data_IF_965749689803
#
_entry.id   IF_965749689803
#
_cell.length_a   1.000
_cell.length_b   1.000
_cell.length_c   1.000
_cell.angle_alpha   90.00
_cell.angle_beta   90.00
_cell.angle_gamma   90.00
#
_symmetry.space_group_name_H-M   'P 1'
#
loop_
_entity.id
_entity.type
_entity.pdbx_description
1 polymer ?
#
# COMPACT_ATOMS: atom_id res chain seq x y z
N UNK A 1 -78.39 -4.42 50.79
CA UNK A 1 -78.75 -3.30 52.15
C UNK A 1 -77.72 -2.31 51.64
N UNK A 2 -78.89 -1.39 51.33
CA UNK A 2 -78.87 0.00 52.18
C UNK A 2 -77.99 0.56 53.03
N UNK A 3 -77.30 1.87 52.39
CA UNK A 3 -77.54 3.17 53.03
C UNK A 3 -76.63 3.76 52.31
N UNK A 4 -76.00 4.64 51.75
CA UNK A 4 -76.99 6.08 52.05
C UNK A 4 -76.06 7.32 52.54
N UNK A 5 -75.82 8.03 51.92
CA UNK A 5 -75.93 9.37 52.36
C UNK A 5 -74.73 10.79 51.85
N UNK A 6 -74.96 11.30 51.35
CA UNK A 6 -74.80 12.82 50.81
C UNK A 6 -74.82 14.16 51.81
N UNK A 7 -74.72 15.54 51.88
CA UNK A 7 -73.13 15.82 51.30
C UNK A 7 -73.07 17.00 52.14
N UNK A 8 -71.92 18.02 51.65
CA UNK A 8 -71.90 19.28 52.40
C UNK A 8 -71.00 19.81 51.46
N UNK A 9 -70.89 21.13 50.70
CA UNK A 9 -71.22 22.16 50.50
C UNK A 9 -70.22 23.01 51.16
N UNK A 10 -69.48 23.78 50.80
CA UNK A 10 -69.13 25.37 50.76
C UNK A 10 -67.42 25.71 50.60
N UNK A 11 -67.15 26.56 49.93
CA UNK A 11 -66.30 27.90 49.92
C UNK A 11 -66.13 28.41 48.88
N UNK A 12 -66.59 29.09 47.97
CA UNK A 12 -65.29 29.81 47.17
C UNK A 12 -64.57 30.69 47.94
N UNK A 13 -63.25 30.92 47.04
CA UNK A 13 -62.67 31.90 47.08
C UNK A 13 -61.84 32.22 45.78
N UNK A 14 -62.51 33.73 45.81
CA UNK A 14 -61.45 34.23 44.53
C UNK A 14 -60.13 34.28 44.96
N UNK A 15 -59.21 34.14 43.77
CA UNK A 15 -57.78 34.88 43.63
C UNK A 15 -57.70 34.93 42.49
N UNK A 16 -57.02 35.79 42.30
CA UNK A 16 -56.61 36.90 40.66
C UNK A 16 -55.78 36.17 39.93
N UNK A 17 -56.39 35.62 38.38
CA UNK A 17 -55.56 35.62 37.61
C UNK A 17 -54.78 36.58 36.72
N UNK A 18 -53.21 36.36 37.45
CA UNK A 18 -51.56 37.02 36.81
C UNK A 18 -51.10 36.22 35.73
N UNK A 19 -51.51 36.67 34.47
CA UNK A 19 -51.22 36.46 33.38
C UNK A 19 -49.76 36.78 33.20
N UNK A 20 -48.81 35.77 33.79
CA UNK A 20 -47.31 36.01 33.19
C UNK A 20 -46.95 35.36 31.57
N UNK A 21 -47.16 36.33 31.01
CA UNK A 21 -47.03 36.05 29.18
C UNK A 21 -45.16 35.70 29.19
N UNK A 22 -44.70 34.57 29.24
CA UNK A 22 -43.49 33.68 28.60
C UNK A 22 -43.35 34.49 26.87
N UNK A 23 -42.47 34.89 26.31
CA UNK A 23 -41.98 34.57 24.99
C UNK A 23 -41.55 33.57 24.95
N UNK A 24 -42.03 33.03 23.95
CA UNK A 24 -41.55 31.58 23.22
C UNK A 24 -40.31 32.14 22.45
N UNK A 25 -39.15 31.85 22.90
CA UNK A 25 -38.08 31.23 21.96
C UNK A 25 -38.39 30.12 21.04
N UNK A 26 -37.93 30.27 20.29
CA UNK A 26 -37.82 29.11 19.29
C UNK A 26 -36.43 28.57 19.53
N UNK A 27 -36.36 27.28 19.62
CA UNK A 27 -35.39 26.72 20.08
C UNK A 27 -35.06 26.26 18.43
N UNK A 28 -33.72 26.61 17.90
CA UNK A 28 -33.02 26.55 16.89
C UNK A 28 -32.43 25.09 17.27
N UNK A 29 -32.28 24.03 16.87
CA UNK A 29 -31.53 22.59 16.90
C UNK A 29 -31.42 22.91 15.70
N UNK A 30 -29.64 23.05 16.28
CA UNK A 30 -28.81 23.29 15.40
C UNK A 30 -27.81 21.65 15.27
N UNK A 31 -28.41 21.16 14.12
CA UNK A 31 -27.49 19.63 13.88
C UNK A 31 -26.36 20.35 14.04
N UNK A 32 -25.89 19.99 14.45
CA UNK A 32 -23.88 19.65 14.02
C UNK A 32 -23.53 18.58 13.77
N UNK A 33 -23.64 18.91 12.46
CA UNK A 33 -23.18 17.62 11.13
C UNK A 33 -21.78 17.45 11.36
N UNK A 34 -20.90 17.32 12.35
CA UNK A 34 -19.78 16.64 12.30
C UNK A 34 -19.51 15.54 11.19
N UNK A 35 -18.74 16.71 9.96
CA UNK A 35 -18.05 16.66 9.19
C UNK A 35 -16.75 16.15 9.61
N UNK A 36 -16.70 14.68 9.65
CA UNK A 36 -15.64 13.79 9.97
C UNK A 36 -14.49 14.19 8.75
N UNK A 37 -13.50 15.22 8.64
CA UNK A 37 -12.56 15.29 7.17
C UNK A 37 -11.94 14.19 7.91
N UNK A 38 -11.92 13.04 7.25
CA UNK A 38 -10.63 12.55 6.95
C UNK A 38 -9.13 12.94 6.42
N UNK A 39 -8.66 14.05 7.54
CA UNK A 39 -7.72 14.58 7.42
C UNK A 39 -6.48 13.48 7.17
N UNK A 40 -6.20 13.51 6.22
CA UNK A 40 -4.72 12.40 5.85
C UNK A 40 -4.14 12.84 6.61
N UNK A 41 -3.37 12.28 7.51
CA UNK A 41 -1.95 12.79 8.43
C UNK A 41 -0.79 12.91 7.48
N UNK A 42 -0.47 14.03 7.56
CA UNK A 42 0.79 14.68 6.74
C UNK A 42 1.70 13.35 7.49
N UNK A 43 2.44 12.73 6.87
CA UNK A 43 3.90 12.03 7.32
C UNK A 43 4.53 13.15 7.54
N UNK A 44 4.91 13.36 8.65
CA UNK A 44 6.29 14.24 9.09
C UNK A 44 7.34 14.39 8.22
N UNK A 45 6.97 15.77 7.74
CA UNK A 45 8.36 15.94 6.69
C UNK A 45 9.86 16.10 6.95
N UNK A 46 9.95 14.75 7.59
CA UNK A 46 11.27 14.58 8.54
C UNK A 46 12.75 13.90 7.31
N UNK A 47 13.58 14.87 7.77
CA UNK A 47 14.83 14.47 6.80
C UNK A 47 14.75 15.50 5.82
N UNK A 48 14.71 16.99 6.03
CA UNK A 48 15.16 17.78 5.16
C UNK A 48 16.71 17.49 5.00
N UNK A 49 17.37 17.60 4.05
CA UNK A 49 18.90 17.36 3.93
C UNK A 49 19.82 16.30 3.15
N UNK A 50 18.49 15.93 2.21
CA UNK A 50 19.27 14.78 1.54
C UNK A 50 19.45 14.88 0.18
N UNK A 51 19.84 16.42 -0.35
CA UNK A 51 20.13 17.10 -1.03
C UNK A 51 21.86 17.42 -1.55
N UNK A 52 22.34 17.16 -0.35
CA UNK A 52 23.68 17.18 -0.27
C UNK A 52 24.66 16.22 -0.04
N UNK A 53 24.20 14.83 -0.81
CA UNK A 53 24.62 13.57 0.08
C UNK A 53 25.87 13.32 -1.21
N UNK A 54 27.37 13.03 -0.85
CA UNK A 54 27.86 12.81 -1.81
C UNK A 54 28.00 11.14 -2.57
N UNK A 55 28.53 10.88 -3.32
CA UNK A 55 28.75 9.62 -3.99
C UNK A 55 29.16 8.80 -2.92
N UNK A 56 28.39 7.61 -2.56
CA UNK A 56 28.89 6.58 -1.44
C UNK A 56 28.66 6.92 -0.04
N UNK A 57 28.04 8.09 0.05
CA UNK A 57 27.37 8.75 1.08
C UNK A 57 25.71 8.05 1.18
N UNK A 58 25.33 7.94 3.01
CA UNK A 58 24.03 8.05 3.05
C UNK A 58 23.69 8.35 4.67
N UNK A 59 22.52 8.20 4.67
CA UNK A 59 22.30 8.39 6.04
C UNK A 59 21.27 7.32 6.63
N UNK A 60 20.96 7.21 7.98
CA UNK A 60 20.31 6.10 8.42
C UNK A 60 19.71 6.58 9.52
N UNK A 61 18.22 6.66 10.26
CA UNK A 61 18.23 6.78 12.01
C UNK A 61 18.15 6.22 12.23
N UNK A 62 18.64 5.16 13.12
CA UNK A 62 18.53 4.35 14.07
C UNK A 62 17.57 4.37 15.31
N UNK A 63 17.48 5.97 15.74
CA UNK A 63 16.30 5.77 16.80
C UNK A 63 15.27 5.48 16.07
N UNK A 64 14.76 5.81 15.07
CA UNK A 64 13.35 5.18 14.47
C UNK A 64 13.60 3.90 14.05
N UNK A 65 13.58 2.74 14.88
CA UNK A 65 13.42 1.39 14.85
C UNK A 65 12.11 1.24 14.32
N UNK A 66 12.35 0.84 12.99
CA UNK A 66 11.14 -0.24 12.10
C UNK A 66 9.98 -0.76 12.94
N UNK A 67 8.88 -0.23 13.22
CA UNK A 67 7.77 -0.67 13.72
C UNK A 67 6.82 -1.28 12.72
N UNK A 68 6.50 -0.93 11.68
CA UNK A 68 5.98 -1.37 10.47
C UNK A 68 6.61 -2.04 9.12
N UNK A 69 5.84 -2.41 8.29
CA UNK A 69 6.26 -2.79 6.74
C UNK A 69 7.48 -1.51 6.70
N UNK A 70 8.37 -2.46 5.76
CA UNK A 70 9.32 -1.48 5.29
C UNK A 70 9.04 -1.29 3.47
N UNK A 71 9.04 -0.25 3.02
CA UNK A 71 9.12 0.05 1.45
C UNK A 71 10.54 0.49 1.16
N UNK A 72 11.06 0.24 0.56
CA UNK A 72 12.10 0.98 -0.11
C UNK A 72 11.49 1.67 -1.55
N UNK A 73 12.12 2.92 -1.84
CA UNK A 73 11.94 3.88 -2.86
C UNK A 73 12.98 3.85 -3.24
N UNK A 74 13.23 4.11 -4.52
CA UNK A 74 14.39 4.26 -5.53
C UNK A 74 14.11 5.02 -6.63
N UNK A 75 14.67 6.38 -6.79
CA UNK A 75 14.66 7.41 -7.81
C UNK A 75 15.80 7.19 -8.95
N UNK A 76 15.31 7.29 -10.06
CA UNK A 76 16.68 6.59 -10.90
C UNK A 76 16.95 7.85 -11.87
N UNK A 77 16.35 8.90 -11.57
CA UNK A 77 16.52 10.58 -12.11
C UNK A 77 17.72 11.28 -10.65
N UNK A 78 17.43 10.99 -9.30
CA UNK A 78 17.80 11.29 -8.57
C UNK A 78 19.15 10.34 -8.27
N UNK A 79 19.20 9.32 -8.54
CA UNK A 79 20.07 8.62 -8.09
C UNK A 79 20.51 8.34 -6.61
N UNK A 80 19.24 8.02 -5.86
CA UNK A 80 18.62 8.28 -4.66
C UNK A 80 17.75 6.81 -4.21
N UNK A 81 18.18 6.04 -2.79
CA UNK A 81 17.30 5.13 -2.18
C UNK A 81 17.07 6.10 -1.03
N UNK A 82 15.44 6.11 -0.53
CA UNK A 82 14.64 5.81 0.18
C UNK A 82 14.26 4.82 1.13
N UNK A 83 14.10 5.01 2.15
CA UNK A 83 13.93 3.89 2.76
C UNK A 83 12.68 4.13 4.10
N UNK A 84 11.43 3.86 3.81
CA UNK A 84 10.21 4.15 4.63
C UNK A 84 9.84 2.64 5.82
N UNK A 85 9.89 3.10 7.11
CA UNK A 85 9.02 2.11 8.10
C UNK A 85 7.77 2.64 8.59
N UNK A 86 6.48 1.96 8.34
CA UNK A 86 4.89 2.81 8.60
C UNK A 86 4.64 3.64 7.31
N UNK A 87 5.31 4.09 6.60
CA UNK A 87 5.31 5.45 5.80
C UNK A 87 6.12 6.64 6.10
N UNK A 88 6.73 6.31 7.55
CA UNK A 88 8.02 7.55 7.85
C UNK A 88 9.48 6.80 7.41
N UNK A 89 10.09 8.09 6.53
CA UNK A 89 11.06 7.93 5.88
C UNK A 89 12.37 7.96 7.41
N UNK A 90 13.06 6.71 7.32
CA UNK A 90 14.48 6.18 8.29
C UNK A 90 15.45 5.81 7.36
N UNK A 91 15.73 6.19 6.10
CA UNK A 91 17.20 5.83 5.46
C UNK A 91 16.87 6.69 4.10
N UNK A 92 18.37 7.23 4.24
CA UNK A 92 18.19 7.86 2.44
C UNK A 92 19.85 7.72 1.78
N UNK A 93 20.06 6.93 1.10
CA UNK A 93 21.39 6.87 0.51
C UNK A 93 21.22 7.12 -1.33
N UNK A 94 22.98 7.52 -1.79
CA UNK A 94 23.11 8.08 -2.94
C UNK A 94 23.02 6.24 -3.21
N UNK A 95 22.41 6.08 -4.92
CA UNK A 95 22.92 4.97 -5.82
C UNK A 95 23.55 4.61 -7.13
N UNK A 96 23.96 3.66 -7.63
CA UNK A 96 24.46 4.02 -9.12
C UNK A 96 23.67 2.54 -9.63
N UNK A 97 22.87 3.09 -10.59
CA UNK A 97 21.81 2.52 -11.22
C UNK A 97 22.64 1.80 -12.52
N UNK A 98 21.77 1.22 -13.58
CA UNK A 98 22.15 0.96 -14.76
C UNK A 98 22.19 1.76 -15.91
N UNK A 99 23.73 2.09 -16.29
CA UNK A 99 23.92 2.74 -17.76
C UNK A 99 23.38 3.00 -18.95
N UNK A 100 23.51 3.45 -19.93
CA UNK A 100 22.99 3.54 -20.71
C UNK A 100 22.97 2.41 -21.78
N UNK A 101 22.26 1.34 -22.46
CA UNK A 101 22.33 0.22 -22.81
C UNK A 101 21.81 -0.92 -21.85
N UNK A 102 21.92 -0.54 -20.21
CA UNK A 102 21.88 -1.32 -19.19
C UNK A 102 21.27 -0.93 -18.41
N UNK A 103 20.08 0.10 -18.74
CA UNK A 103 19.09 0.69 -17.69
C UNK A 103 18.64 -0.02 -16.83
N UNK A 104 18.53 0.58 -15.57
CA UNK A 104 17.33 -0.35 -14.70
C UNK A 104 15.80 -0.08 -14.77
N UNK A 105 15.00 -1.00 -15.09
CA UNK A 105 13.71 -0.97 -15.32
C UNK A 105 13.19 -0.46 -14.02
N UNK A 106 12.29 0.71 -14.40
CA UNK A 106 10.81 1.18 -13.26
C UNK A 106 9.87 0.07 -12.78
N UNK A 107 9.76 0.12 -11.90
CA UNK A 107 8.83 -1.00 -11.46
C UNK A 107 8.54 -1.24 -10.27
N UNK A 108 7.36 -1.56 -10.09
CA UNK A 108 7.16 -2.39 -8.61
C UNK A 108 7.48 -4.13 -8.58
N UNK A 109 8.59 -4.34 -7.51
CA UNK A 109 9.00 -5.68 -6.64
C UNK A 109 9.00 -5.69 -5.58
N UNK A 110 9.40 -7.01 -5.47
CA UNK A 110 9.54 -7.62 -3.73
C UNK A 110 10.71 -8.39 -4.20
N UNK A 111 11.65 -8.41 -3.00
CA UNK A 111 12.89 -8.96 -2.39
C UNK A 111 12.23 -10.74 -2.71
N UNK A 112 13.23 -11.33 -3.78
CA UNK A 112 12.73 -12.76 -3.97
C UNK A 112 13.35 -13.39 -2.85
N UNK A 113 15.01 -13.03 -3.33
CA UNK A 113 16.28 -13.57 -2.66
C UNK A 113 17.03 -13.13 -1.96
N UNK A 114 17.82 -13.50 -0.79
CA UNK A 114 18.50 -12.50 0.07
C UNK A 114 20.02 -13.24 0.23
N UNK A 115 21.07 -13.16 -0.24
CA UNK A 115 22.37 -13.54 0.16
C UNK A 115 23.08 -12.54 0.63
N UNK A 116 23.82 -12.58 1.37
CA UNK A 116 25.08 -12.04 2.23
C UNK A 116 26.41 -11.89 1.13
N UNK A 117 26.98 -13.03 0.37
CA UNK A 117 27.82 -13.09 -0.54
C UNK A 117 27.29 -13.88 -1.77
N UNK A 118 27.29 -13.63 -3.04
CA UNK A 118 26.88 -13.20 -4.08
C UNK A 118 28.11 -13.07 -5.36
N UNK A 119 28.17 -13.82 -6.40
CA UNK A 119 28.80 -13.36 -7.42
C UNK A 119 28.06 -13.45 -8.59
N UNK A 120 28.35 -12.93 -9.54
CA UNK A 120 27.44 -12.57 -10.96
C UNK A 120 27.33 -13.33 -11.65
N UNK A 121 26.55 -14.48 -11.90
CA UNK A 121 26.34 -15.35 -13.30
C UNK A 121 26.44 -14.50 -14.28
N UNK A 122 25.82 -13.60 -14.31
CA UNK A 122 26.20 -12.88 -15.87
C UNK A 122 27.33 -11.96 -16.39
N UNK A 123 28.11 -11.52 -15.09
CA UNK A 123 28.93 -10.61 -15.58
C UNK A 123 30.61 -10.86 -14.79
N UNK A 124 31.23 -11.97 -14.96
CA UNK A 124 32.67 -11.90 -15.13
C UNK A 124 32.72 -12.25 -13.16
N UNK A 125 32.11 -13.13 -12.82
CA UNK A 125 31.80 -13.50 -11.53
C UNK A 125 31.96 -12.23 -10.57
N UNK A 126 31.64 -10.45 -10.96
CA UNK A 126 31.31 -9.32 -10.04
C UNK A 126 30.81 -9.59 -8.75
N UNK A 127 31.51 -9.28 -7.37
CA UNK A 127 31.02 -9.45 -6.06
C UNK A 127 29.86 -8.54 -6.37
N UNK A 128 28.83 -9.25 -4.99
CA UNK A 128 27.19 -8.50 -5.49
C UNK A 128 27.10 -9.07 -3.95
N UNK A 129 28.47 -8.23 -2.87
CA UNK A 129 28.01 -8.59 -1.45
C UNK A 129 26.38 -7.73 -0.95
N UNK A 130 25.82 -8.66 -0.22
CA UNK A 130 24.69 -7.98 0.45
C UNK A 130 23.61 -7.82 -0.04
N UNK A 131 23.28 -9.01 -1.45
CA UNK A 131 22.79 -9.09 -2.77
C UNK A 131 21.01 -9.45 -1.97
N UNK A 132 20.16 -9.08 -2.91
CA UNK A 132 18.76 -8.73 -2.65
C UNK A 132 18.50 -8.82 -4.37
N UNK A 133 17.80 -9.80 -4.67
CA UNK A 133 17.17 -10.40 -5.46
C UNK A 133 15.72 -9.27 -5.97
N UNK A 134 15.40 -8.83 -6.90
CA UNK A 134 14.26 -8.58 -7.19
C UNK A 134 13.51 -9.04 -8.54
N UNK A 135 14.05 -9.83 -9.48
CA UNK A 135 13.91 -10.62 -10.37
C UNK A 135 14.64 -11.71 -10.81
N UNK A 136 14.02 -12.20 -11.62
CA UNK A 136 14.83 -13.55 -11.99
C UNK A 136 15.82 -13.31 -13.37
N UNK A 137 15.90 -12.43 -13.62
CA UNK A 137 16.37 -11.99 -15.03
C UNK A 137 17.89 -11.37 -14.63
N UNK A 138 17.58 -11.42 -13.37
CA UNK A 138 19.45 -10.70 -12.20
C UNK A 138 19.46 -9.27 -12.11
N UNK A 139 17.91 -8.63 -12.46
CA UNK A 139 17.97 -7.47 -11.06
C UNK A 139 18.34 -7.68 -9.62
N UNK A 140 19.20 -6.95 -9.22
CA UNK A 140 19.11 -6.61 -7.66
C UNK A 140 20.09 -5.57 -7.05
N UNK A 141 19.41 -5.45 -5.95
CA UNK A 141 20.35 -4.37 -4.88
C UNK A 141 21.48 -4.99 -4.15
N UNK A 142 22.70 -4.61 -4.30
CA UNK A 142 23.88 -4.89 -3.60
C UNK A 142 24.89 -4.03 -2.96
N UNK A 143 26.08 -4.11 -2.52
CA UNK A 143 27.08 -2.86 -2.36
C UNK A 143 27.72 -2.88 -3.52
N UNK A 144 28.22 -2.01 -4.00
CA UNK A 144 29.05 -1.83 -5.35
C UNK A 144 29.94 -0.42 -4.84
N UNK A 145 30.36 0.04 -6.00
CA UNK A 145 31.32 1.10 -6.83
C UNK A 145 30.06 2.25 -6.87
N UNK A 146 30.28 3.53 -6.41
CA UNK A 146 29.33 4.24 -6.91
C UNK A 146 30.12 6.17 -7.14
N UNK A 147 30.23 5.80 -9.12
CA UNK A 147 30.86 7.10 -9.23
C UNK A 147 29.96 7.98 -9.40
N UNK A 148 29.00 8.78 -8.45
CA UNK A 148 28.05 9.71 -9.04
C UNK A 148 26.92 9.50 -10.26
N UNK A 149 27.18 8.07 -10.30
CA UNK A 149 26.27 8.14 -12.13
C UNK A 149 25.48 6.85 -12.22
N UNK A 150 24.89 6.71 -13.51
CA UNK A 150 24.60 5.30 -13.72
C UNK A 150 25.54 4.42 -14.21
N UNK A 151 25.76 3.54 -13.22
CA UNK A 151 27.47 3.00 -14.14
C UNK A 151 27.13 1.21 -14.05
N UNK A 152 25.98 0.57 -13.23
CA UNK A 152 25.84 -0.91 -13.65
C UNK A 152 25.15 -1.26 -14.94
N UNK A 153 25.24 -2.84 -14.69
CA UNK A 153 24.66 -3.38 -16.08
C UNK A 153 23.09 -3.64 -15.53
N UNK A 154 22.58 -3.03 -14.38
CA UNK A 154 21.25 -3.27 -14.69
C UNK A 154 20.49 -2.70 -12.84
N UNK A 155 21.61 -3.59 -12.69
CA UNK A 155 21.51 -3.82 -10.92
C UNK A 155 21.65 -2.32 -10.07
N UNK A 156 21.10 -1.91 -8.99
CA UNK A 156 20.92 -0.93 -8.16
C UNK A 156 22.18 -1.00 -7.37
N UNK A 157 23.59 -0.59 -7.60
CA UNK A 157 24.29 -0.02 -6.39
C UNK A 157 24.29 0.41 -5.12
N UNK A 158 24.69 -0.26 -3.90
CA UNK A 158 24.62 0.69 -2.70
C UNK A 158 25.47 1.08 -2.36
N UNK A 159 25.83 2.06 -1.31
CA UNK A 159 27.22 1.91 -0.15
C UNK A 159 27.64 0.75 0.24
N UNK A 160 28.59 0.38 0.58
CA UNK A 160 28.42 -0.60 1.40
C UNK A 160 27.90 -0.75 3.21
N UNK A 161 28.21 0.08 3.72
CA UNK A 161 27.67 0.16 5.05
C UNK A 161 25.81 0.52 5.25
N UNK A 162 25.36 0.86 3.83
CA UNK A 162 24.18 0.87 3.64
C UNK A 162 23.34 -0.47 3.43
N UNK A 163 24.04 -1.22 2.56
CA UNK A 163 23.32 -2.19 2.06
C UNK A 163 23.72 -3.45 2.50
N UNK A 164 24.60 -3.31 3.79
CA UNK A 164 24.74 -4.45 5.21
C UNK A 164 23.42 -3.86 5.99
N UNK A 165 23.31 -2.84 6.35
CA UNK A 165 21.81 -2.03 7.34
C UNK A 165 20.74 -2.12 6.59
N UNK A 166 20.55 -2.45 5.27
CA UNK A 166 19.65 -2.44 4.68
C UNK A 166 19.13 -4.20 4.43
N UNK A 167 19.81 -5.00 4.33
CA UNK A 167 20.02 -6.31 4.29
C UNK A 167 19.55 -6.59 5.85
N UNK A 168 19.97 -6.03 6.85
CA UNK A 168 20.08 -6.71 8.47
C UNK A 168 18.11 -6.35 8.43
N UNK A 169 17.53 -4.99 7.92
CA UNK A 169 16.18 -4.62 7.87
C UNK A 169 15.00 -5.09 7.18
N UNK A 170 15.51 -5.69 5.80
CA UNK A 170 14.60 -6.29 4.72
C UNK A 170 14.60 -7.83 5.16
N UNK A 171 13.12 -8.31 4.22
CA UNK A 171 12.93 -9.53 4.28
C UNK A 171 12.49 -10.15 3.08
N UNK A 172 12.30 -11.05 2.74
CA UNK A 172 12.04 -11.35 1.34
C UNK A 172 10.44 -11.38 1.49
N UNK A 173 10.27 -10.51 0.46
CA UNK A 173 8.94 -10.03 0.15
C UNK A 173 8.60 -8.54 0.54
N UNK A 174 10.01 -7.96 1.09
CA UNK A 174 9.90 -6.80 0.83
C UNK A 174 9.99 -5.46 -0.18
N UNK A 175 8.92 -4.66 -0.01
CA UNK A 175 8.49 -3.94 -1.70
C UNK A 175 9.17 -3.38 -1.79
N UNK A 176 9.91 -2.72 -3.17
CA UNK A 176 10.81 -2.30 -4.10
C UNK A 176 10.22 -1.59 -4.81
N UNK A 177 10.02 -0.39 -5.28
CA UNK A 177 10.01 0.73 -6.17
C UNK A 177 10.79 1.14 -6.64
N UNK A 178 11.25 1.23 -8.10
CA UNK A 178 11.79 1.63 -8.62
C UNK A 178 11.09 2.50 -9.73
N UNK A 179 11.40 4.65 -9.35
CA UNK A 179 10.98 4.41 -10.75
C UNK A 179 11.52 5.96 -11.22
N UNK A 180 11.62 6.63 -12.24
CA UNK A 180 12.46 7.54 -13.06
C UNK A 180 12.11 8.99 -12.31
N UNK A 181 10.83 9.36 -12.12
CA UNK A 181 10.95 10.40 -11.44
C UNK A 181 11.08 10.21 -9.50
N UNK A 182 10.99 11.64 -9.09
CA UNK A 182 11.67 11.62 -7.52
C UNK A 182 10.62 11.51 -6.75
N UNK A 183 9.10 11.48 -7.05
CA UNK A 183 8.33 11.67 -6.23
C UNK A 183 8.03 10.99 -5.03
N UNK A 184 8.28 11.44 -3.82
CA UNK A 184 8.50 10.60 -2.68
C UNK A 184 6.99 9.60 -1.92
N UNK A 185 6.79 8.61 -1.30
CA UNK A 185 5.44 8.17 -1.29
C UNK A 185 5.20 8.68 -0.37
N UNK A 186 3.59 8.56 -0.15
CA UNK A 186 3.09 9.75 0.19
C UNK A 186 1.87 8.73 0.88
N UNK A 187 1.48 9.61 1.96
CA UNK A 187 -0.03 8.52 2.73
C UNK A 187 -1.09 8.41 1.53
N UNK A 188 -1.84 7.56 1.51
CA UNK A 188 -2.96 7.42 0.78
C UNK A 188 -3.87 6.75 1.47
N UNK A 189 -5.57 7.44 0.98
CA UNK A 189 -6.36 6.42 1.31
C UNK A 189 -6.44 5.10 0.65
N UNK A 190 -7.13 4.64 1.33
CA UNK A 190 -7.65 3.03 0.48
C UNK A 190 -7.78 3.28 -0.91
N UNK A 191 -7.57 2.85 -1.79
CA UNK A 191 -7.62 2.84 -3.82
C UNK A 191 -9.17 2.70 -4.48
N UNK A 192 -9.81 1.91 -3.15
CA UNK A 192 -11.24 1.62 -3.21
C UNK A 192 -11.69 0.50 -4.11
N UNK A 193 -10.30 0.09 -5.04
CA UNK A 193 -10.56 -1.10 -6.02
C UNK A 193 -11.15 -2.43 -4.95
N UNK A 194 -10.48 -2.40 -4.24
CA UNK A 194 -10.79 -4.05 -2.83
C UNK A 194 -12.20 -2.87 -1.73
N UNK A 195 -12.84 -1.62 -2.18
CA UNK A 195 -13.67 -1.22 -1.15
C UNK A 195 -15.15 -2.13 -1.29
N UNK A 196 -15.95 -2.42 -0.01
CA UNK A 196 -16.84 -3.38 -0.23
C UNK A 196 -17.78 -2.26 -0.97
N UNK A 197 -18.18 -2.20 -2.33
CA UNK A 197 -19.21 -1.68 -3.25
C UNK A 197 -20.01 -2.08 -3.07
N UNK A 198 -20.87 -2.50 -2.21
CA UNK A 198 -22.39 -2.49 -1.88
C UNK A 198 -22.87 -2.06 -2.84
N UNK A 199 -22.46 -1.16 -3.57
CA UNK A 199 -23.67 -0.27 -4.83
C UNK A 199 -23.15 -1.44 -6.00
N UNK A 200 -24.57 -2.15 -6.25
CA UNK A 200 -25.09 -2.96 -7.23
C UNK A 200 -25.51 -1.82 -8.24
N UNK A 201 -23.67 -1.27 -8.99
CA UNK A 201 -23.75 -0.58 -10.39
C UNK A 201 -24.67 -0.73 -11.02
N UNK A 202 -26.14 0.04 -11.48
CA UNK A 202 -26.84 0.02 -12.09
C UNK A 202 -26.59 -1.19 -13.72
N UNK A 203 -26.98 -2.37 -12.88
CA UNK A 203 -27.60 -2.98 -14.13
C UNK A 203 -26.19 -4.07 -14.76
N UNK A 204 -25.43 -3.76 -14.37
CA UNK A 204 -24.13 -4.87 -15.20
C UNK A 204 -23.69 -5.96 -13.98
N UNK A 205 -24.13 -7.14 -14.36
CA UNK A 205 -23.67 -8.26 -13.20
C UNK A 205 -22.04 -8.11 -13.55
N UNK A 206 -21.20 -7.55 -12.14
CA UNK A 206 -19.78 -8.14 -12.41
C UNK A 206 -19.49 -9.55 -13.19
N UNK A 207 -18.28 -9.84 -13.81
CA UNK A 207 -17.73 -11.26 -14.05
C UNK A 207 -17.97 -11.97 -13.00
N UNK A 208 -18.99 -12.68 -12.97
CA UNK A 208 -19.22 -14.57 -11.94
C UNK A 208 -17.92 -14.89 -11.88
N UNK A 209 -17.27 -15.38 -12.19
CA UNK A 209 -16.04 -16.38 -12.48
C UNK A 209 -14.57 -15.54 -11.90
N UNK A 210 -14.52 -16.35 -10.67
CA UNK A 210 -13.05 -16.41 -10.24
C UNK A 210 -12.21 -17.43 -9.33
N UNK A 211 -11.10 -17.50 -9.37
CA UNK A 211 -10.56 -18.57 -8.46
C UNK A 211 -10.03 -18.17 -7.41
N UNK A 212 -10.37 -19.19 -6.47
CA UNK A 212 -9.36 -18.87 -5.24
C UNK A 212 -8.83 -20.10 -4.58
N UNK A 213 -7.72 -20.39 -4.24
CA UNK A 213 -6.85 -21.01 -3.42
C UNK A 213 -6.04 -20.31 -2.26
N UNK A 214 -6.28 -20.19 -1.34
CA UNK A 214 -5.31 -19.43 -0.21
C UNK A 214 -4.31 -20.93 0.28
N UNK A 215 -4.66 -21.93 0.20
CA UNK A 215 -3.81 -23.00 0.72
C UNK A 215 -2.67 -23.42 -0.08
N UNK A 216 -2.90 -22.79 -1.59
CA UNK A 216 -1.60 -22.75 -2.06
C UNK A 216 -0.36 -22.28 -1.89
N UNK A 217 -0.69 -21.34 -0.53
CA UNK A 217 1.03 -20.65 0.19
C UNK A 217 -0.06 -20.47 1.33
N UNK A 218 0.12 -20.89 2.20
CA UNK A 218 -1.00 -20.47 3.27
C UNK A 218 -0.26 -19.48 4.25
N UNK A 219 1.23 -19.39 3.64
CA UNK A 219 1.81 -18.03 4.67
C UNK A 219 2.57 -17.23 3.91
N UNK A 220 3.15 -16.00 3.69
CA UNK A 220 3.90 -15.38 3.28
C UNK A 220 3.19 -14.12 2.70
N UNK A 221 4.02 -12.96 2.43
CA UNK A 221 3.68 -11.62 1.66
C UNK A 221 2.53 -11.44 0.94
N UNK A 222 1.50 -11.04 0.87
CA UNK A 222 0.04 -10.75 -0.55
C UNK A 222 0.63 -9.71 -1.33
N UNK A 223 0.28 -10.01 -2.51
CA UNK A 223 0.70 -8.83 -3.25
C UNK A 223 -0.40 -9.43 -4.46
N UNK A 224 -1.56 -8.13 -4.92
CA UNK A 224 -2.75 -8.05 -5.39
C UNK A 224 -2.11 -7.26 -6.55
N UNK A 225 -2.49 -7.61 -7.99
CA UNK A 225 -2.04 -6.95 -9.10
C UNK A 225 -3.04 -6.55 -9.91
N UNK A 226 -3.51 -5.49 -10.10
CA UNK A 226 -4.54 -5.00 -11.33
C UNK A 226 -4.10 -4.82 -12.40
N UNK A 227 -4.39 -5.47 -13.24
CA UNK A 227 -3.89 -5.08 -14.95
C UNK A 227 -5.09 -5.00 -15.55
N UNK A 228 -4.96 -3.58 -15.95
CA UNK A 228 -5.75 -2.48 -16.70
C UNK A 228 -5.73 -3.59 -18.26
N UNK A 229 -4.70 -3.78 -18.68
CA UNK A 229 -4.37 -4.51 -20.06
C UNK A 229 -5.01 -5.79 -20.31
N UNK A 230 -4.49 -6.57 -18.94
CA UNK A 230 -5.65 -7.79 -19.45
C UNK A 230 -7.21 -8.13 -19.00
N UNK A 231 -7.60 -6.72 -18.52
CA UNK A 231 -8.69 -6.84 -17.47
C UNK A 231 -9.02 -8.01 -16.30
N UNK A 232 -8.28 -7.83 -15.53
CA UNK A 232 -7.68 -8.98 -14.55
C UNK A 232 -6.99 -8.53 -13.00
N UNK A 233 -7.33 -9.11 -12.39
CA UNK A 233 -6.75 -8.84 -10.66
C UNK A 233 -6.25 -10.26 -10.56
N UNK A 234 -5.26 -10.70 -9.98
CA UNK A 234 -4.42 -11.70 -9.60
C UNK A 234 -4.08 -11.06 -8.03
N UNK A 235 -4.32 -12.08 -7.04
CA UNK A 235 -3.62 -12.27 -6.04
C UNK A 235 -2.64 -13.58 -5.79
N UNK A 236 -1.19 -12.46 -5.48
CA UNK A 236 -0.10 -13.92 -5.14
C UNK A 236 0.25 -13.94 -3.67
N UNK A 237 0.68 -14.69 -3.37
CA UNK A 237 0.79 -15.09 -1.45
C UNK A 237 2.49 -15.98 -1.49
N UNK A 238 3.14 -14.97 -1.32
CA UNK A 238 5.26 -15.41 -1.58
C UNK A 238 5.30 -16.10 -2.82
N UNK A 239 4.52 -14.93 -3.67
CA UNK A 239 4.94 -14.88 -5.28
C UNK A 239 4.10 -16.34 -5.85
N UNK A 240 3.26 -17.04 -5.47
CA UNK A 240 2.27 -18.01 -5.65
C UNK A 240 1.14 -17.59 -6.00
N UNK A 241 0.70 -17.54 -7.06
CA UNK A 241 -0.91 -17.36 -7.41
C UNK A 241 -1.97 -18.08 -6.68
N UNK A 242 -3.04 -17.62 -5.99
CA UNK A 242 -3.91 -18.09 -5.15
C UNK A 242 -4.99 -17.32 -5.13
N UNK A 243 -5.36 -16.51 -6.18
CA UNK A 243 -6.64 -16.00 -6.78
C UNK A 243 -6.68 -15.22 -7.90
N UNK A 244 -7.73 -15.34 -8.65
CA UNK A 244 -7.53 -14.39 -10.08
C UNK A 244 -8.74 -14.16 -10.27
N UNK A 245 -9.00 -13.11 -10.64
CA UNK A 245 -10.91 -12.77 -11.13
C UNK A 245 -10.91 -11.91 -12.55
N UNK A 246 -11.89 -11.80 -13.46
CA UNK A 246 -11.76 -10.70 -14.19
C UNK A 246 -12.63 -9.64 -13.93
N UNK A 247 -11.86 -8.24 -14.55
CA UNK A 247 -12.34 -6.83 -13.83
C UNK A 247 -12.97 -6.48 -14.90
N UNK A 248 -14.36 -5.80 -14.27
CA UNK A 248 -14.98 -5.00 -15.61
C UNK A 248 -14.40 -3.95 -15.79
N UNK A 249 -14.07 -3.32 -16.94
CA UNK A 249 -13.34 -2.37 -17.27
C UNK A 249 -14.62 -0.91 -18.39
N UNK A 250 -14.45 -0.10 -18.20
CA UNK A 250 -15.57 0.77 -19.11
C UNK A 250 -15.03 1.92 -18.81
N UNK A 251 -14.08 2.20 -20.19
CA UNK A 251 -13.18 3.82 -20.44
C UNK A 251 -12.41 4.36 -18.82
N UNK A 252 -11.47 3.00 -18.52
CA UNK A 252 -10.72 3.50 -17.74
C UNK A 252 -9.71 4.18 -17.58
N UNK A 253 -9.22 4.92 -16.91
CA UNK A 253 -8.30 6.00 -16.83
C UNK A 253 -6.90 5.37 -16.92
N UNK A 254 -6.24 5.94 -17.71
CA UNK A 254 -4.70 5.59 -17.82
C UNK A 254 -3.64 5.62 -16.45
N UNK A 255 -3.83 4.67 -15.85
CA UNK A 255 -3.33 5.03 -14.54
C UNK A 255 -1.63 5.01 -13.89
N UNK A 256 -0.96 4.74 -15.37
CA UNK A 256 0.52 3.73 -15.03
C UNK A 256 1.03 2.99 -14.46
N UNK A 257 1.84 2.42 -13.27
CA UNK A 257 1.90 1.65 -12.45
C UNK A 257 2.32 2.57 -10.87
N UNK A 258 1.47 1.91 -10.43
CA UNK A 258 1.87 2.30 -8.88
C UNK A 258 1.39 1.32 -7.80
N UNK A 259 1.96 1.52 -6.75
CA UNK A 259 1.92 0.37 -5.65
C UNK A 259 1.52 1.29 -4.64
N UNK A 260 0.28 0.44 -3.65
CA UNK A 260 0.01 0.93 -2.48
C UNK A 260 0.39 -0.24 -1.54
N UNK A 261 0.81 0.13 -0.32
CA UNK A 261 1.44 -0.69 0.74
C UNK A 261 0.17 -0.45 1.85
N UNK A 262 -0.24 -1.41 2.53
CA UNK A 262 -0.77 -1.64 3.39
C UNK A 262 0.20 -1.03 4.59
N UNK A 263 -0.02 -0.12 5.81
CA UNK A 263 1.05 0.54 6.70
C UNK A 263 0.21 -0.29 8.02
N UNK A 264 -1.19 -0.75 8.07
CA UNK A 264 -1.74 -1.01 9.16
C UNK A 264 -2.96 -0.93 8.85
N UNK A 265 -3.47 -1.93 9.46
CA UNK A 265 -5.11 -3.02 9.20
C UNK A 265 -6.00 -2.53 10.44
N UNK A 266 -5.63 -1.86 11.50
CA UNK A 266 -6.22 -1.22 12.86
C UNK A 266 -6.75 -2.00 13.58
N UNK A 267 -6.03 -2.86 13.97
CA UNK A 267 -6.18 -4.24 14.77
C UNK A 267 -5.47 -5.49 14.85
N UNK A 268 -4.14 -5.36 13.96
CA UNK A 268 -3.38 -6.41 13.60
C UNK A 268 -2.76 -6.65 14.49
N UNK A 269 -2.73 -6.56 16.19
CA UNK A 269 -1.61 -7.16 16.75
C UNK A 269 -2.61 -9.00 16.89
N UNK A 270 -1.93 -10.02 16.82
CA UNK A 270 -2.58 -11.03 17.10
C UNK A 270 -3.08 -11.43 17.98
N UNK A 271 -4.19 -11.06 18.04
CA UNK A 271 -5.66 -11.52 19.32
C UNK A 271 -6.38 -10.23 19.54
N UNK A 272 -6.11 -9.03 18.85
CA UNK A 272 -6.45 -7.82 18.79
C UNK A 272 -8.17 -8.09 17.85
N UNK A 273 -9.14 -7.76 18.44
CA UNK A 273 -10.29 -7.49 17.49
C UNK A 273 -10.59 -6.42 16.73
N UNK A 274 -10.21 -6.46 15.80
CA UNK A 274 -10.74 -5.48 14.39
C UNK A 274 -11.37 -4.34 15.00
N UNK A 275 -10.98 -3.31 15.46
CA UNK A 275 -11.94 -2.13 15.87
C UNK A 275 -12.97 -1.81 14.57
N UNK A 276 -14.32 -2.17 14.45
CA UNK A 276 -14.93 -2.00 13.68
C UNK A 276 -15.04 -0.26 13.33
N UNK A 277 -14.86 -0.40 12.48
CA UNK A 277 -15.19 1.65 11.52
C UNK A 277 -13.80 1.82 11.19
N UNK A 278 -12.57 1.59 11.14
CA UNK A 278 -11.62 2.14 11.30
C UNK A 278 -10.48 1.67 9.45
N UNK A 279 -10.49 2.80 8.86
CA UNK A 279 -10.26 1.91 7.08
C UNK A 279 -8.85 1.78 7.33
N UNK A 280 -7.98 0.94 6.53
CA UNK A 280 -6.84 0.46 6.64
C UNK A 280 -5.71 1.71 6.17
N UNK A 281 -4.27 1.89 6.90
CA UNK A 281 -3.76 3.09 6.49
C UNK A 281 -2.97 2.62 4.82
N UNK A 282 -2.45 3.45 3.90
CA UNK A 282 -2.06 3.22 3.24
C UNK A 282 -1.15 4.10 2.61
N UNK A 283 0.42 3.39 2.37
CA UNK A 283 1.53 4.38 1.55
C UNK A 283 1.36 3.73 0.13
N UNK A 284 1.38 5.16 -0.68
CA UNK A 284 1.03 5.10 -2.21
C UNK A 284 2.05 5.46 -2.62
N UNK A 285 3.03 4.86 -3.80
CA UNK A 285 4.21 5.09 -4.39
C UNK A 285 3.71 4.77 -6.01
N UNK A 286 4.33 6.11 -6.40
CA UNK A 286 4.45 6.08 -7.97
C UNK A 286 5.89 4.97 -8.77
N UNK A 287 5.43 4.53 -9.48
CA UNK A 287 6.70 3.84 -10.31
C UNK A 287 6.65 4.74 -11.71
N UNK A 288 5.68 4.93 -12.23
CA UNK A 288 5.99 5.86 -13.53
C UNK A 288 5.25 6.88 -13.14
N UNK A 289 6.28 8.14 -13.78
CA UNK A 289 6.00 9.59 -14.28
C UNK A 289 4.51 9.92 -14.75
N UNK A 290 3.77 9.27 -15.31
CA UNK A 290 2.36 9.35 -16.04
C UNK A 290 1.40 9.23 -15.22
N UNK A 291 1.84 8.43 -14.03
CA UNK A 291 0.33 7.99 -12.73
C UNK A 291 -0.23 9.16 -12.34
N UNK A 292 -1.86 9.02 -12.17
CA UNK A 292 -2.45 10.02 -12.48
C UNK A 292 -2.28 10.25 -10.72
N UNK A 293 -3.07 11.29 -10.03
CA UNK A 293 -3.44 11.06 -8.84
C UNK A 293 -4.60 10.12 -8.15
N UNK A 294 -4.43 9.89 -6.81
CA UNK A 294 -4.95 8.52 -6.22
C UNK A 294 -6.68 8.69 -6.51
N UNK A 295 -7.06 10.19 -6.72
CA UNK A 295 -8.43 10.37 -6.82
C UNK A 295 -9.15 10.14 -7.64
N UNK A 296 -8.17 9.81 -8.89
CA UNK A 296 -8.78 9.27 -10.26
C UNK A 296 -9.25 7.81 -10.20
N UNK A 297 -8.02 6.86 -9.91
CA UNK A 297 -8.60 5.83 -9.50
C UNK A 297 -10.24 5.52 -8.56
N UNK A 298 -9.78 5.95 -7.90
CA UNK A 298 -11.04 6.15 -6.59
C UNK A 298 -11.98 6.63 -7.46
N UNK A 299 -12.54 7.72 -8.46
CA UNK A 299 -13.52 8.34 -9.06
C UNK A 299 -14.27 6.86 -10.06
N UNK A 300 -12.97 6.59 -10.51
CA UNK A 300 -13.17 5.52 -11.97
C UNK A 300 -13.92 4.10 -11.15
N UNK A 301 -13.39 3.74 -10.11
CA UNK A 301 -13.96 2.61 -9.10
C UNK A 301 -15.46 3.35 -8.78
N UNK A 302 -15.55 4.19 -8.11
CA UNK A 302 -17.05 4.81 -7.30
C UNK A 302 -18.35 5.17 -8.54
N UNK A 303 -17.59 5.50 -9.83
CA UNK A 303 -17.91 5.31 -10.72
C UNK A 303 -18.58 3.97 -11.42
N UNK A 304 -17.97 2.94 -10.81
CA UNK A 304 -18.11 1.43 -12.02
C UNK A 304 -17.24 1.12 -12.87
N UNK A 305 -16.16 2.81 -13.62
CA UNK A 305 -15.66 2.25 -14.67
C UNK A 305 -14.50 1.16 -14.32
N UNK A 306 -14.30 0.65 -13.16
CA UNK A 306 -12.92 0.02 -12.69
C UNK A 306 -14.26 -1.11 -11.64
N UNK A 307 -14.27 -2.34 -12.05
CA UNK A 307 -15.18 -3.11 -11.20
C UNK A 307 -14.80 -4.40 -11.00
N UNK A 308 -14.12 -4.55 -9.38
CA UNK A 308 -14.01 -6.15 -9.34
C UNK A 308 -15.02 -6.96 -8.38
N UNK A 309 -15.05 -8.32 -8.91
CA UNK A 309 -16.38 -8.62 -8.40
C UNK A 309 -16.25 -8.54 -6.68
N UNK A 310 -17.55 -8.04 -6.31
CA UNK A 310 -17.33 -7.94 -4.57
C UNK A 310 -17.07 -9.58 -4.00
N UNK A 311 -17.05 -10.16 -3.80
CA UNK A 311 -17.21 -11.29 -3.14
C UNK A 311 -15.83 -11.86 -2.93
N UNK A 312 -15.18 -11.61 -4.60
CA UNK A 312 -13.36 -11.83 -4.60
C UNK A 312 -12.99 -10.81 -3.90
N UNK A 313 -13.17 -9.42 -3.79
CA UNK A 313 -12.74 -8.58 -3.58
C UNK A 313 -12.72 -8.39 -1.74
N UNK A 314 -13.65 -8.98 -0.81
CA UNK A 314 -14.03 -9.01 0.55
C UNK A 314 -13.29 -10.75 0.78
N UNK A 315 -12.79 -11.33 -0.01
CA UNK A 315 -11.72 -12.43 0.51
C UNK A 315 -10.60 -12.02 0.39
N UNK A 316 -9.86 -11.44 -0.94
CA UNK A 316 -8.71 -10.50 -0.73
C UNK A 316 -8.56 -9.60 0.41
N UNK A 317 -9.58 -8.66 1.07
CA UNK A 317 -9.39 -8.02 2.01
C UNK A 317 -8.98 -8.35 3.53
N UNK A 318 -9.89 -9.58 3.57
CA UNK A 318 -9.87 -11.11 4.85
C UNK A 318 -8.41 -11.23 5.23
N UNK A 319 -7.35 -11.42 4.03
CA UNK A 319 -6.18 -11.61 3.87
C UNK A 319 -5.07 -10.47 4.16
N UNK A 320 -5.80 -9.01 3.82
CA UNK A 320 -4.69 -7.90 3.96
C UNK A 320 -3.97 -8.13 5.48
N UNK A 321 -2.43 -7.97 5.69
CA UNK A 321 -1.77 -7.87 6.55
C UNK A 321 -0.77 -6.27 6.41
N UNK A 322 -0.72 -6.25 7.23
CA UNK A 322 0.66 -4.66 7.08
C UNK A 322 2.15 -5.14 6.43
N UNK A 323 2.21 -4.64 5.13
CA UNK A 323 3.20 -5.21 4.30
C UNK A 323 2.09 -5.63 3.03
N UNK A 324 1.30 -5.94 3.19
CA UNK A 324 0.66 -6.57 1.73
C UNK A 324 0.45 -5.41 1.01
N UNK A 325 0.65 -5.86 -0.33
CA UNK A 325 0.82 -4.92 -1.67
C UNK A 325 -0.34 -4.70 -2.26
N UNK A 326 -0.76 -3.65 -3.03
CA UNK A 326 -1.95 -3.77 -4.11
C UNK A 326 -1.17 -3.38 -5.19
N UNK A 327 -0.91 -3.68 -6.55
CA UNK A 327 -0.39 -2.75 -7.67
C UNK A 327 -1.48 -2.63 -8.64
N UNK A 328 -1.68 -1.46 -9.19
CA UNK A 328 -2.70 -0.81 -10.34
C UNK A 328 -1.15 -0.21 -11.86
N UNK A 329 -1.97 -1.52 -12.48
CA UNK A 329 -0.93 -0.30 -13.47
C UNK A 329 -1.89 -0.76 -14.98
N UNK A 330 -1.36 -0.06 -16.23
CA UNK A 330 -1.92 -0.07 -17.68
C UNK A 330 -1.51 -1.56 -18.39
N UNK A 331 0.02 -2.23 -17.81
CA UNK A 331 0.62 -3.20 -18.54
C UNK A 331 0.11 -4.31 -18.44
N UNK A 332 0.83 -5.43 -19.09
CA UNK A 332 0.20 -6.96 -18.64
C UNK A 332 0.53 -7.54 -17.37
N UNK A 333 0.12 -8.84 -16.74
CA UNK A 333 0.07 -9.52 -15.47
C UNK A 333 1.56 -9.92 -15.89
N UNK A 334 1.97 -10.56 -16.92
CA UNK A 334 3.05 -10.78 -17.05
C UNK A 334 4.82 -10.05 -17.45
N UNK A 335 4.11 -8.87 -16.75
CA UNK A 335 5.26 -7.83 -17.06
C UNK A 335 6.77 -7.66 -16.28
N UNK A 336 7.83 -8.14 -16.75
CA UNK A 336 8.59 -7.97 -15.91
C UNK A 336 9.15 -7.40 -14.76
N UNK A 337 8.76 -5.96 -15.15
CA UNK A 337 8.40 -4.78 -14.31
C UNK A 337 7.59 -4.43 -12.85
N UNK A 338 6.65 -5.80 -13.12
CA UNK A 338 6.17 -6.01 -11.79
C UNK A 338 6.07 -7.31 -10.67
N UNK A 339 5.44 -7.33 -9.99
CA UNK A 339 5.95 -8.62 -9.10
C UNK A 339 5.87 -9.95 -9.57
N UNK A 340 7.06 -10.63 -9.47
CA UNK A 340 7.38 -11.55 -10.48
C UNK A 340 6.69 -12.91 -9.61
N UNK A 341 6.13 -13.94 -10.38
CA UNK A 341 5.62 -15.09 -9.70
C UNK A 341 7.07 -16.56 -9.17
N UNK A 342 7.29 -16.94 -8.14
CA UNK A 342 8.02 -17.54 -7.77
C UNK A 342 7.85 -18.66 -8.71
N UNK A 343 8.73 -19.06 -9.39
CA UNK A 343 8.90 -20.36 -10.28
C UNK A 343 9.89 -21.37 -9.62
N UNK A 344 9.34 -22.21 -9.19
CA UNK A 344 10.02 -23.14 -8.14
C UNK A 344 10.76 -24.29 -9.31
N UNK A 345 11.83 -23.77 -9.94
CA UNK A 345 12.33 -24.76 -10.72
C UNK A 345 13.78 -25.70 -9.80
N UNK A 346 13.59 -26.99 -9.76
CA UNK A 346 14.05 -28.04 -9.24
C UNK A 346 15.76 -27.89 -9.08
N UNK A 347 16.00 -26.53 -9.59
CA UNK A 347 17.55 -26.11 -9.66
C UNK A 347 17.98 -25.04 -8.36
N UNK A 348 17.02 -24.99 -8.31
CA UNK A 348 17.34 -23.99 -6.52
C UNK A 348 18.25 -24.42 -5.60
N UNK A 349 19.42 -23.94 -5.44
CA UNK A 349 20.42 -24.54 -4.43
C UNK A 349 19.37 -23.90 -3.21
N UNK A 350 19.42 -25.01 -2.47
CA UNK A 350 18.46 -24.86 -1.00
C UNK A 350 19.04 -23.42 -0.46
N UNK A 351 18.19 -23.32 0.16
CA UNK A 351 18.20 -21.86 1.58
C UNK A 351 19.35 -22.41 2.64
N UNK A 352 20.63 -21.78 2.24
CA UNK A 352 21.53 -22.51 3.13
C UNK A 352 21.15 -20.93 4.29
N UNK A 353 20.56 -21.42 5.41
CA UNK A 353 20.94 -20.22 6.83
C UNK A 353 21.73 -20.70 7.78
N UNK A 354 22.85 -19.96 7.14
CA UNK A 354 23.78 -20.04 8.55
C UNK A 354 24.03 -18.46 8.27
#
# INVERSE_FOLDING_TARGET
MLIGVKPCVGSQVHAAMMMMRFPLLPTLLLLLATLVANAAVPLPASVAGSDGLQPGEFQWSPQQTPVGPLVVFISLSAQRAYVYSDGVRIGVSTVSTGKAGHQTPPGVYTILQKRREHFSNLYDDAPMPFMQRLSWDGLALHAGSLPGHPASHGCVRLPHGFAEILFGQTRVGTVVVIAEGGTPPSAAAAPGVLAASGMDVAGQAAPSGFSWSPERAPVGPLTVVLSLADSAVVVRRNAVEIGRAAVMLDDPPATGTRAYVVLDTNGSEPGAEARAGVAPRWLSVYASPAAVPDTTIREAVESGRIAVPPHFAELVRSQLRPGSTLVITDGPLNSPTLPSELVLTSDQPGTDER
#
